data_IF_445962784232
#
_entry.id   IF_445962784232
#
_cell.length_a   1.000
_cell.length_b   1.000
_cell.length_c   1.000
_cell.angle_alpha   90.00
_cell.angle_beta   90.00
_cell.angle_gamma   90.00
#
_symmetry.space_group_name_H-M   'P 1'
#
loop_
_entity.id
_entity.type
_entity.pdbx_description
1 polymer ?
#
# COMPACT_ATOMS: atom_id res chain seq x y z
N UNK A 1 14.69 -13.38 -19.27
CA UNK A 1 13.56 -12.93 -18.51
C UNK A 1 13.93 -12.69 -17.25
N UNK A 2 14.48 -11.44 -16.65
CA UNK A 2 14.77 -10.94 -15.20
C UNK A 2 13.84 -11.51 -14.31
N UNK A 3 13.92 -11.66 -13.08
CA UNK A 3 13.17 -12.30 -11.62
C UNK A 3 12.25 -11.67 -11.02
N UNK A 4 12.63 -9.93 -11.93
CA UNK A 4 11.41 -8.92 -11.62
C UNK A 4 10.40 -9.24 -12.79
N UNK A 5 10.76 -9.13 -13.76
CA UNK A 5 9.24 -9.32 -14.88
C UNK A 5 8.62 -10.63 -14.52
N UNK A 6 9.18 -11.30 -14.10
CA UNK A 6 8.76 -12.76 -13.96
C UNK A 6 7.75 -12.58 -13.09
N UNK A 7 8.02 -12.40 -11.29
CA UNK A 7 7.50 -12.17 -10.52
C UNK A 7 5.89 -11.14 -10.79
N UNK A 8 6.19 -9.95 -11.55
CA UNK A 8 5.41 -8.86 -11.99
C UNK A 8 4.56 -10.11 -12.77
N UNK A 9 4.54 -10.47 -13.39
CA UNK A 9 3.93 -11.49 -14.57
C UNK A 9 3.22 -12.18 -13.64
N UNK A 10 3.65 -13.08 -13.10
CA UNK A 10 2.67 -13.98 -11.89
C UNK A 10 1.69 -13.12 -11.15
N UNK A 11 2.13 -12.43 -10.74
CA UNK A 11 1.21 -11.33 -10.03
C UNK A 11 -0.27 -10.74 -10.97
N UNK A 12 0.43 -10.50 -12.09
CA UNK A 12 -0.63 -10.48 -13.03
C UNK A 12 -1.61 -11.40 -13.09
N UNK A 13 -0.86 -12.43 -14.05
CA UNK A 13 -1.92 -13.43 -13.71
C UNK A 13 -2.67 -14.13 -12.21
N UNK A 14 -2.47 -13.82 -11.25
CA UNK A 14 -3.26 -13.93 -10.13
C UNK A 14 -4.00 -12.85 -10.17
N UNK A 15 -4.09 -11.57 -10.10
CA UNK A 15 -5.08 -10.25 -10.04
C UNK A 15 -6.16 -10.66 -11.13
N UNK A 16 -5.17 -10.78 -12.93
CA UNK A 16 -6.47 -11.15 -13.54
C UNK A 16 -7.48 -12.21 -13.10
N UNK A 17 -6.67 -13.99 -12.57
CA UNK A 17 -7.48 -14.57 -12.08
C UNK A 17 -8.56 -14.60 -11.39
N UNK A 18 -8.16 -13.27 -10.17
CA UNK A 18 -8.64 -13.33 -8.98
C UNK A 18 -9.88 -12.25 -9.30
N UNK A 19 -9.57 -11.50 -10.11
CA UNK A 19 -10.96 -10.24 -11.06
C UNK A 19 -12.05 -11.04 -11.35
N UNK A 20 -11.52 -12.06 -12.65
CA UNK A 20 -12.79 -13.26 -12.82
C UNK A 20 -13.54 -13.69 -12.22
N UNK A 21 -12.79 -14.18 -10.98
CA UNK A 21 -13.81 -15.11 -10.16
C UNK A 21 -14.90 -13.62 -9.25
N UNK A 22 -14.20 -12.82 -8.75
CA UNK A 22 -15.14 -11.61 -8.48
C UNK A 22 -16.11 -10.55 -9.13
N UNK A 23 -15.66 -10.48 -10.16
CA UNK A 23 -16.40 -9.49 -11.50
C UNK A 23 -17.55 -9.66 -11.07
N UNK A 24 -18.53 -10.15 -10.57
CA UNK A 24 -19.83 -10.24 -10.32
C UNK A 24 -20.20 -9.74 -8.87
N UNK A 25 -19.16 -9.43 -7.64
CA UNK A 25 -19.50 -9.43 -6.66
C UNK A 25 -19.16 -7.67 -6.49
N UNK A 26 -20.54 -7.15 -6.21
CA UNK A 26 -21.00 -5.90 -5.06
C UNK A 26 -20.70 -5.96 -3.48
N UNK A 27 -20.24 -4.63 -3.45
CA UNK A 27 -20.01 -4.25 -1.91
C UNK A 27 -19.19 -5.36 -1.10
N UNK A 28 -17.97 -5.62 -1.99
CA UNK A 28 -16.96 -6.78 -0.96
C UNK A 28 -16.73 -5.92 0.59
N UNK A 29 -16.54 -6.81 1.35
CA UNK A 29 -16.01 -6.17 2.71
C UNK A 29 -14.99 -7.47 2.98
N UNK A 30 -13.59 -6.77 2.91
CA UNK A 30 -12.43 -7.30 3.06
C UNK A 30 -12.07 -8.42 4.64
N UNK A 31 -11.69 -9.32 5.06
CA UNK A 31 -11.35 -9.45 6.47
C UNK A 31 -9.54 -9.01 6.45
N UNK A 32 -9.14 -9.21 7.63
CA UNK A 32 -7.77 -9.20 7.18
C UNK A 32 -6.93 -9.54 7.42
N UNK A 33 -6.96 -11.69 7.18
CA UNK A 33 -6.48 -12.11 6.76
C UNK A 33 -6.58 -11.98 5.20
N UNK A 34 -7.51 -11.63 4.52
CA UNK A 34 -7.41 -11.24 2.90
C UNK A 34 -6.28 -10.38 2.60
N UNK A 35 -6.43 -9.33 3.47
CA UNK A 35 -5.93 -7.81 3.08
C UNK A 35 -4.41 -8.19 3.52
N UNK A 36 -3.64 -9.29 4.90
CA UNK A 36 -2.50 -9.74 4.81
C UNK A 36 -2.10 -10.93 3.89
N UNK A 37 -3.11 -11.57 3.00
CA UNK A 37 -2.39 -12.75 2.18
C UNK A 37 -2.24 -11.72 0.67
N UNK A 38 -2.99 -10.95 0.76
CA UNK A 38 -2.84 -10.13 -0.81
C UNK A 38 -1.78 -9.10 -0.92
N UNK A 39 -1.63 -8.01 0.67
CA UNK A 39 -0.26 -7.40 1.03
C UNK A 39 0.72 -8.51 0.36
N UNK A 40 1.02 -9.55 1.55
CA UNK A 40 2.35 -10.64 0.95
C UNK A 40 2.74 -11.07 -0.54
N UNK A 41 1.26 -11.00 -1.44
CA UNK A 41 1.54 -11.30 -2.79
C UNK A 41 1.73 -10.15 -3.22
N UNK A 42 1.14 -9.17 -3.58
CA UNK A 42 1.54 -7.18 -4.02
C UNK A 42 3.20 -7.53 -3.26
N UNK A 43 3.26 -7.89 -1.87
CA UNK A 43 4.93 -7.43 -2.17
C UNK A 43 6.35 -8.43 -2.63
N UNK A 44 5.60 -9.85 -2.87
CA UNK A 44 6.50 -10.78 -3.40
C UNK A 44 6.40 -10.13 -4.99
N UNK A 45 5.67 -9.76 -5.80
CA UNK A 45 5.55 -9.53 -7.13
C UNK A 45 5.76 -8.31 -6.93
N UNK A 46 5.51 -7.59 -6.56
CA UNK A 46 5.73 -5.87 -7.10
C UNK A 46 6.48 -4.98 -6.32
N UNK A 47 6.92 -5.01 -5.20
CA UNK A 47 7.94 -4.60 -4.30
C UNK A 47 9.34 -5.70 -3.82
N UNK A 48 9.48 -6.84 -4.11
CA UNK A 48 10.55 -7.35 -4.64
C UNK A 48 10.65 -7.80 -2.83
N UNK A 49 9.99 -8.40 -2.09
CA UNK A 49 9.73 -8.18 -0.68
C UNK A 49 10.66 -7.47 0.03
N UNK A 50 10.51 -6.17 -0.56
CA UNK A 50 11.40 -5.19 0.37
C UNK A 50 10.19 -4.73 1.82
N UNK A 51 9.08 -4.80 1.66
CA UNK A 51 8.29 -4.12 2.53
C UNK A 51 7.89 -5.30 3.62
N UNK A 52 8.04 -4.62 5.12
CA UNK A 52 8.22 -4.98 6.06
C UNK A 52 6.22 -4.99 6.48
N UNK A 53 5.66 -5.58 6.57
CA UNK A 53 4.53 -6.21 6.92
C UNK A 53 3.93 -5.16 8.33
N UNK A 54 2.83 -4.17 7.76
CA UNK A 54 2.46 -3.21 8.64
C UNK A 54 1.30 -4.20 9.03
N UNK A 55 0.84 -3.42 10.65
CA UNK A 55 -0.64 -3.63 10.88
C UNK A 55 -1.33 -3.42 10.05
N UNK A 56 -2.37 -3.98 10.21
CA UNK A 56 -3.72 -3.63 9.17
C UNK A 56 -4.60 -3.93 9.80
N UNK A 57 -5.77 -2.67 9.46
CA UNK A 57 -6.96 -2.29 10.15
C UNK A 57 -7.84 -2.14 8.96
N UNK A 58 -9.26 -2.75 8.92
CA UNK A 58 -10.07 -2.82 8.31
C UNK A 58 -10.87 -1.92 9.26
N UNK A 59 -11.78 -0.96 9.04
CA UNK A 59 -12.84 -0.04 9.47
C UNK A 59 -13.53 0.47 9.03
N UNK A 60 -14.69 1.40 9.15
CA UNK A 60 -15.73 2.05 8.69
C UNK A 60 -14.61 3.34 8.37
N UNK A 61 -14.61 4.01 7.42
CA UNK A 61 -14.26 5.14 6.95
C UNK A 61 -14.59 6.17 6.34
N UNK A 62 -14.48 7.19 6.32
CA UNK A 62 -15.77 8.62 6.37
C UNK A 62 -15.26 9.18 4.82
N UNK A 63 -13.90 9.41 4.63
CA UNK A 63 -13.17 10.30 3.97
C UNK A 63 -12.41 9.66 2.31
N UNK A 64 -12.03 8.14 3.14
CA UNK A 64 -10.78 7.58 2.67
C UNK A 64 -11.58 6.49 2.55
N UNK A 65 -10.81 5.39 1.16
CA UNK A 65 -10.41 4.36 1.16
C UNK A 65 -9.41 3.46 1.94
N UNK A 66 -8.36 4.36 2.39
CA UNK A 66 -7.60 3.86 2.63
C UNK A 66 -6.79 4.70 3.14
N UNK A 67 -5.76 4.50 4.24
CA UNK A 67 -4.54 5.63 4.60
C UNK A 67 -3.54 4.83 5.27
N UNK A 68 -2.40 4.86 4.81
CA UNK A 68 -0.98 4.30 5.35
C UNK A 68 -0.40 5.30 5.79
N UNK A 69 -0.10 4.93 7.33
CA UNK A 69 0.45 6.09 8.69
C UNK A 69 1.78 5.29 9.35
N UNK A 70 2.65 6.31 9.17
CA UNK A 70 3.96 6.62 10.28
C UNK A 70 3.48 6.53 11.60
N UNK A 71 3.53 6.41 12.37
CA UNK A 71 3.75 6.20 14.34
C UNK A 71 5.09 6.68 14.62
N UNK A 72 5.31 7.94 15.57
CA UNK A 72 6.71 8.11 16.04
C UNK A 72 6.95 8.71 17.21
N UNK A 73 7.41 8.63 18.34
CA UNK A 73 7.43 9.31 19.35
C UNK A 73 8.33 10.93 19.17
N UNK A 74 7.05 11.62 18.66
CA UNK A 74 7.67 12.93 18.79
C UNK A 74 8.68 13.79 19.73
N UNK A 75 8.29 13.51 20.71
CA UNK A 75 9.19 14.03 22.03
C UNK A 75 10.56 13.27 22.09
N UNK A 76 11.07 12.39 21.35
CA UNK A 76 12.20 12.25 20.98
C UNK A 76 12.93 12.67 19.65
N UNK A 77 12.11 13.60 18.98
CA UNK A 77 12.68 14.00 17.63
C UNK A 77 12.80 15.54 18.18
N UNK A 78 13.71 15.81 16.79
CA UNK A 78 14.24 17.51 16.94
C UNK A 78 12.96 18.17 15.99
N UNK A 79 12.75 19.38 15.78
CA UNK A 79 11.96 20.08 15.42
C UNK A 79 13.10 21.06 14.01
N UNK A 80 12.93 20.37 12.81
CA UNK A 80 13.50 21.15 11.54
C UNK A 80 12.83 22.34 11.26
N UNK A 81 12.88 22.58 9.63
CA UNK A 81 12.24 23.15 9.05
C UNK A 81 10.63 23.50 8.85
N UNK A 82 9.85 24.35 8.97
CA UNK A 82 8.18 23.92 8.79
C UNK A 82 7.80 23.21 10.40
N UNK A 83 8.63 23.43 11.26
CA UNK A 83 8.05 22.50 12.55
C UNK A 83 7.94 20.52 12.32
N UNK A 84 8.66 20.27 11.23
CA UNK A 84 8.24 19.07 10.94
C UNK A 84 9.38 18.20 11.84
N UNK A 85 9.04 17.05 12.10
CA UNK A 85 10.03 16.56 12.80
C UNK A 85 11.02 15.95 12.55
N UNK A 86 12.64 16.07 12.39
CA UNK A 86 13.67 14.88 12.30
C UNK A 86 13.67 13.67 13.24
N UNK A 87 13.38 12.92 12.65
CA UNK A 87 13.20 11.60 13.55
C UNK A 87 14.65 10.96 13.34
N UNK A 88 15.55 10.87 14.61
CA UNK A 88 16.50 10.06 14.98
C UNK A 88 16.34 8.78 14.38
N UNK A 89 17.71 7.74 14.08
CA UNK A 89 17.57 6.82 13.02
C UNK A 89 17.20 5.23 14.85
N UNK A 90 17.02 5.84 15.62
CA UNK A 90 17.33 4.76 17.15
C UNK A 90 15.82 5.05 17.45
N UNK A 91 14.73 6.44 16.97
CA UNK A 91 13.61 5.97 17.19
C UNK A 91 12.41 5.22 16.46
N UNK A 92 12.06 4.48 17.19
CA UNK A 92 11.59 3.41 16.22
C UNK A 92 10.33 4.47 15.59
N UNK A 93 9.76 3.57 14.38
CA UNK A 93 8.41 3.92 13.61
C UNK A 93 7.73 2.96 13.31
N UNK A 94 6.74 3.03 13.45
CA UNK A 94 5.23 2.01 13.40
C UNK A 94 5.03 2.17 12.46
N UNK A 95 4.05 1.15 11.33
CA UNK A 95 2.78 1.32 10.28
C UNK A 95 2.51 0.86 10.89
N UNK A 96 1.05 1.49 9.78
CA UNK A 96 -0.37 0.95 9.81
C UNK A 96 -0.79 1.22 7.93
N UNK A 97 -1.45 -0.31 7.44
CA UNK A 97 -2.37 0.56 6.97
C UNK A 97 -3.73 0.11 7.12
N UNK A 98 -4.69 1.35 6.84
CA UNK A 98 -6.35 1.07 7.43
C UNK A 98 -6.75 1.12 5.60
N UNK A 99 -7.54 0.38 5.59
CA UNK A 99 -8.79 0.00 5.00
C UNK A 99 -10.11 0.23 5.14
N UNK A 100 -11.08 0.88 4.03
CA UNK A 100 -12.35 0.55 4.59
C UNK A 100 -12.73 -0.54 4.23
N UNK A 101 -14.04 -0.93 5.24
CA UNK A 101 -14.66 -2.20 5.43
C UNK A 101 -16.02 -2.80 4.22
N UNK A 102 -15.94 -1.62 3.79
CA UNK A 102 -16.90 -1.92 2.42
C UNK A 102 -16.50 -1.38 1.21
N UNK A 103 -16.18 -1.80 0.14
CA UNK A 103 -16.02 -1.55 -1.33
C UNK A 103 -16.93 -1.80 -2.43
N UNK A 104 -17.19 -1.06 -3.29
CA UNK A 104 -17.99 -0.88 -3.96
C UNK A 104 -17.63 -2.38 -4.82
N UNK A 105 -16.62 -2.50 -5.34
CA UNK A 105 -16.40 -3.98 -5.88
C UNK A 105 -14.48 -4.41 -5.11
N UNK A 106 -14.38 -5.78 -5.99
CA UNK A 106 -13.38 -6.21 -5.22
C UNK A 106 -12.17 -5.68 -6.06
N UNK A 107 -12.06 -4.88 -7.55
CA UNK A 107 -11.10 -4.54 -7.91
C UNK A 107 -10.51 -3.48 -7.14
N UNK A 108 -11.85 -1.75 -6.19
CA UNK A 108 -11.82 -1.24 -5.96
C UNK A 108 -10.85 -1.56 -4.48
N UNK A 109 -10.97 -2.47 -3.53
CA UNK A 109 -9.94 -2.85 -2.75
C UNK A 109 -9.13 -3.03 -2.92
N UNK A 110 -8.46 -3.84 -4.34
CA UNK A 110 -7.18 -4.30 -4.59
C UNK A 110 -6.23 -2.88 -5.00
N UNK A 111 -7.52 -1.82 -5.66
CA UNK A 111 -6.45 -0.39 -5.98
C UNK A 111 -6.06 -0.16 -5.01
N UNK A 112 -6.79 0.13 -3.58
CA UNK A 112 -7.38 0.97 -3.00
C UNK A 112 -5.59 0.44 -1.81
N UNK A 113 -5.49 -0.99 -1.70
CA UNK A 113 -4.01 -1.83 -1.39
C UNK A 113 -2.95 -1.55 -1.80
N UNK A 114 -2.99 -1.65 -3.10
CA UNK A 114 -1.77 -1.27 -3.94
C UNK A 114 -1.25 0.10 -3.73
N UNK A 115 -1.80 0.70 -3.17
CA UNK A 115 -1.83 2.72 -3.69
C UNK A 115 -1.56 2.39 -2.04
N UNK A 116 -1.59 2.02 -0.92
CA UNK A 116 -1.24 2.17 0.31
C UNK A 116 0.28 1.69 0.53
N UNK A 117 0.26 0.66 -0.60
CA UNK A 117 1.25 -0.43 -0.71
C UNK A 117 2.64 1.10 -1.01
N UNK A 118 2.51 1.95 -1.89
CA UNK A 118 2.77 2.45 -2.21
C UNK A 118 3.81 3.29 -1.45
N UNK A 119 2.43 4.07 -0.83
CA UNK A 119 3.11 4.91 0.45
C UNK A 119 4.11 4.63 1.35
N UNK A 120 3.62 3.45 1.91
CA UNK A 120 4.10 2.46 2.73
C UNK A 120 5.94 2.13 2.02
N UNK A 121 5.95 2.00 0.59
CA UNK A 121 7.28 1.97 0.32
C UNK A 121 8.08 3.21 0.34
N UNK A 122 7.54 4.32 0.23
CA UNK A 122 8.17 5.76 0.57
C UNK A 122 8.48 6.01 1.95
N UNK A 123 7.66 5.66 2.55
CA UNK A 123 8.28 5.81 4.57
C UNK A 123 9.23 4.62 4.59
N UNK A 124 9.31 3.43 3.84
CA UNK A 124 10.29 2.36 4.50
C UNK A 124 11.36 2.27 4.28
N UNK A 125 11.08 2.22 2.65
CA UNK A 125 12.08 2.16 1.26
C UNK A 125 12.80 3.51 1.09
N UNK A 126 12.33 4.73 0.75
CA UNK A 126 12.84 5.51 0.42
C UNK A 126 13.16 6.82 1.78
N UNK A 127 12.52 6.35 2.70
CA UNK A 127 13.02 7.22 4.13
C UNK A 127 11.82 8.12 4.25
N UNK A 128 11.20 7.89 3.87
CA UNK A 128 10.31 9.48 3.38
C UNK A 128 8.91 8.76 4.79
N UNK A 129 8.70 9.58 5.72
CA UNK A 129 7.54 9.27 6.13
C UNK A 129 6.54 9.90 6.18
N UNK A 130 6.50 11.17 5.68
CA UNK A 130 5.36 11.79 5.03
C UNK A 130 4.55 11.11 4.16
N UNK A 131 5.30 10.72 2.90
CA UNK A 131 4.56 10.16 1.66
C UNK A 131 4.08 10.78 1.08
N UNK A 132 4.14 12.07 -0.11
CA UNK A 132 3.00 12.55 -0.42
C UNK A 132 3.22 12.39 -1.73
N UNK A 133 1.79 12.77 -2.57
CA UNK A 133 1.63 12.27 -3.64
C UNK A 133 2.60 12.65 -4.56
N UNK A 134 3.68 12.43 -4.84
CA UNK A 134 4.91 13.14 -5.31
C UNK A 134 5.60 12.46 -6.60
N UNK A 135 6.56 13.21 -7.34
CA UNK A 135 7.04 12.51 -8.38
C UNK A 135 7.71 10.51 -8.35
N UNK A 136 7.91 10.45 -6.96
CA UNK A 136 8.36 9.20 -6.40
C UNK A 136 7.32 8.47 -6.49
N UNK A 137 6.25 8.72 -5.76
CA UNK A 137 4.46 7.89 -5.61
C UNK A 137 4.16 7.88 -7.49
N UNK A 138 4.55 8.70 -8.08
CA UNK A 138 3.57 8.63 -9.75
C UNK A 138 4.24 7.76 -10.31
N UNK A 139 5.98 7.33 -10.10
CA UNK A 139 6.96 6.46 -10.79
C UNK A 139 6.30 4.87 -10.92
N UNK A 140 5.48 4.99 -9.70
CA UNK A 140 4.55 3.10 -9.74
C UNK A 140 3.35 3.27 -10.89
N UNK A 141 2.91 4.57 -11.64
CA UNK A 141 2.05 4.18 -12.66
C UNK A 141 2.03 3.71 -13.79
N UNK A 142 3.38 3.28 -13.90
CA UNK A 142 3.25 2.42 -14.76
C UNK A 142 3.15 1.05 -14.87
N UNK A 143 3.76 0.25 -13.60
CA UNK A 143 3.81 -0.79 -13.08
C UNK A 143 2.39 -1.09 -12.57
N UNK A 144 1.41 -0.48 -11.99
CA UNK A 144 0.01 -0.12 -11.76
C UNK A 144 -1.00 -0.29 -13.39
N UNK A 145 -0.53 0.24 -14.65
CA UNK A 145 -0.77 0.61 -15.64
C UNK A 145 -0.92 -1.10 -16.25
N UNK A 146 0.69 -1.68 -15.95
CA UNK A 146 0.53 -3.40 -16.51
C UNK A 146 -0.05 -4.32 -15.64
N UNK A 147 -0.94 -3.67 -14.57
CA UNK A 147 -1.13 -4.76 -14.09
C UNK A 147 -3.13 -4.49 -14.05
N UNK A 148 -3.22 -3.42 -15.08
CA UNK A 148 -4.67 -2.94 -15.45
C UNK A 148 -5.33 -2.06 -14.05
N UNK A 149 -4.21 -1.58 -13.13
CA UNK A 149 -5.05 -0.68 -11.97
C UNK A 149 -4.42 0.50 -12.46
N UNK A 150 -5.28 1.54 -11.57
CA UNK A 150 -5.37 3.36 -11.48
C UNK A 150 -4.36 3.57 -10.51
N UNK A 151 -3.61 4.29 -10.58
CA UNK A 151 -3.11 4.74 -9.77
C UNK A 151 -3.55 6.70 -9.01
N UNK A 152 -4.21 6.96 -8.03
CA UNK A 152 -4.88 7.57 -7.69
C UNK A 152 -4.17 8.76 -7.09
N UNK A 153 -4.43 10.30 -7.08
CA UNK A 153 -4.18 10.88 -5.84
C UNK A 153 -4.78 10.48 -4.74
#
# INVERSE_FOLDING_TARGET
MNKKIRRQKKLYFRIKKALEKRKNIKKFTPTIEQCRSWFRTFNGGMFDGNLIEPQIVVRPMRFDWGICVADWDNRKCRKGTFNQDIIPYHVPIEYRIELHNKFPRWKDFIETLGHEMVHLYQMQVWKDPRSNHNANFYSWRKTFKNLNFRLYQ
#
